data_IF_521781458172
#
_entry.id   IF_521781458172
#
_cell.length_a   1.000
_cell.length_b   1.000
_cell.length_c   1.000
_cell.angle_alpha   90.00
_cell.angle_beta   90.00
_cell.angle_gamma   90.00
#
_symmetry.space_group_name_H-M   'P 1'
#
loop_
_entity.id
_entity.type
_entity.pdbx_description
1 polymer ?
#
# COMPACT_ATOMS: atom_id res chain seq x y z
N UNK A 1 -48.88 -14.70 -11.31
CA UNK A 1 -47.45 -16.02 -12.08
C UNK A 1 -46.91 -15.45 -12.61
N UNK A 2 -47.11 -15.05 -13.86
CA UNK A 2 -46.75 -14.52 -14.75
C UNK A 2 -45.86 -12.69 -14.58
N UNK A 3 -46.92 -12.49 -14.07
CA UNK A 3 -46.37 -10.93 -13.47
C UNK A 3 -45.67 -10.90 -12.78
N UNK A 4 -44.95 -12.14 -11.30
CA UNK A 4 -44.26 -12.29 -10.47
C UNK A 4 -42.72 -12.50 -11.53
N UNK A 5 -42.85 -13.32 -12.44
CA UNK A 5 -41.77 -13.34 -13.34
C UNK A 5 -41.14 -12.31 -13.62
N UNK A 6 -41.81 -11.41 -14.58
CA UNK A 6 -42.33 -10.61 -15.32
C UNK A 6 -41.31 -9.17 -13.90
N UNK A 7 -41.33 -9.38 -13.10
CA UNK A 7 -41.39 -8.50 -11.95
C UNK A 7 -39.75 -8.40 -11.18
N UNK A 8 -39.39 -10.00 -11.34
CA UNK A 8 -37.94 -10.78 -11.33
C UNK A 8 -37.10 -10.70 -12.41
N UNK A 9 -37.26 -10.49 -13.76
CA UNK A 9 -36.96 -10.26 -14.75
C UNK A 9 -36.48 -8.99 -15.11
N UNK A 10 -37.28 -7.68 -14.14
CA UNK A 10 -37.19 -6.22 -14.43
C UNK A 10 -36.19 -6.10 -13.22
N UNK A 11 -36.06 -6.83 -12.29
CA UNK A 11 -35.23 -6.78 -10.98
C UNK A 11 -33.80 -6.73 -11.74
N UNK A 12 -33.44 -7.93 -12.81
CA UNK A 12 -32.65 -8.81 -12.76
C UNK A 12 -31.57 -7.46 -13.94
N UNK A 13 -33.02 -6.79 -14.74
CA UNK A 13 -32.18 -6.06 -15.77
C UNK A 13 -31.77 -4.66 -15.24
N UNK A 14 -32.17 -4.10 -13.85
CA UNK A 14 -31.78 -2.69 -12.98
C UNK A 14 -30.54 -3.10 -13.00
N UNK A 15 -30.08 -4.50 -12.74
CA UNK A 15 -28.43 -4.64 -12.49
C UNK A 15 -27.73 -4.90 -13.96
N UNK A 16 -28.05 -4.91 -14.82
CA UNK A 16 -27.76 -4.87 -16.41
C UNK A 16 -28.06 -6.77 -16.64
N UNK A 17 -28.73 -7.23 -15.90
CA UNK A 17 -28.36 -8.89 -15.81
C UNK A 17 -29.61 -9.15 -16.58
N UNK A 18 -29.77 -9.47 -18.14
CA UNK A 18 -30.44 -10.44 -19.05
C UNK A 18 -30.97 -11.61 -18.97
N UNK A 19 -32.11 -11.88 -18.23
CA UNK A 19 -32.60 -13.07 -18.46
C UNK A 19 -33.70 -12.95 -19.55
N UNK A 20 -34.65 -14.76 -19.64
CA UNK A 20 -36.03 -15.12 -20.00
C UNK A 20 -36.40 -16.06 -18.94
N UNK A 21 -37.89 -15.54 -19.70
CA UNK A 21 -38.64 -16.57 -18.31
C UNK A 21 -38.81 -17.60 -19.63
N UNK A 22 -39.21 -19.25 -19.90
CA UNK A 22 -39.58 -20.07 -20.25
C UNK A 22 -40.72 -20.77 -19.63
N UNK A 23 -42.08 -21.10 -20.53
CA UNK A 23 -43.12 -21.86 -19.84
C UNK A 23 -42.87 -23.12 -20.27
N UNK A 24 -42.50 -24.27 -19.85
CA UNK A 24 -42.73 -25.63 -19.86
C UNK A 24 -43.67 -26.63 -19.83
N UNK A 25 -44.66 -27.15 -20.43
CA UNK A 25 -45.90 -27.86 -20.08
C UNK A 25 -45.58 -28.96 -20.12
N UNK A 26 -44.57 -29.43 -19.45
CA UNK A 26 -43.71 -30.93 -18.98
C UNK A 26 -45.03 -32.19 -18.81
N UNK A 27 -46.23 -31.88 -19.22
CA UNK A 27 -47.39 -32.68 -18.99
C UNK A 27 -47.04 -33.49 -17.09
N UNK A 28 -46.50 -32.78 -16.59
CA UNK A 28 -45.70 -33.55 -15.15
C UNK A 28 -47.56 -33.51 -14.16
N UNK A 29 -48.04 -34.55 -13.86
CA UNK A 29 -49.44 -34.56 -13.06
C UNK A 29 -48.69 -34.36 -11.36
N UNK A 30 -49.17 -33.65 -11.45
CA UNK A 30 -49.17 -33.40 -9.31
C UNK A 30 -49.41 -34.74 -8.81
N UNK A 31 -48.91 -35.34 -8.22
CA UNK A 31 -49.41 -36.56 -7.29
C UNK A 31 -49.62 -37.03 -6.44
N UNK A 32 -51.06 -35.90 -5.91
CA UNK A 32 -51.76 -36.00 -5.09
C UNK A 32 -52.74 -35.46 -5.58
N UNK A 33 -53.05 -35.21 -6.76
CA UNK A 33 -54.38 -34.92 -7.43
C UNK A 33 -54.69 -34.45 -9.33
N UNK A 34 -53.76 -35.22 -9.87
CA UNK A 34 -53.71 -35.32 -10.89
C UNK A 34 -53.69 -34.08 -12.08
N UNK A 35 -53.48 -33.40 -11.78
CA UNK A 35 -53.86 -31.69 -11.90
C UNK A 35 -52.52 -31.61 -12.74
N UNK A 36 -52.63 -31.02 -14.12
CA UNK A 36 -51.33 -30.83 -14.27
C UNK A 36 -50.83 -29.42 -14.11
N UNK A 37 -49.36 -29.65 -14.69
CA UNK A 37 -48.80 -28.76 -13.58
C UNK A 37 -47.93 -27.96 -14.96
N UNK A 38 -47.84 -26.35 -14.36
CA UNK A 38 -47.20 -25.53 -15.49
C UNK A 38 -46.11 -25.49 -14.76
N UNK A 39 -44.70 -24.97 -15.75
CA UNK A 39 -43.17 -25.21 -15.01
C UNK A 39 -42.81 -23.74 -15.05
N UNK A 40 -42.90 -22.59 -14.80
CA UNK A 40 -42.47 -22.05 -15.25
C UNK A 40 -40.71 -21.26 -14.69
N UNK A 41 -39.99 -21.24 -15.99
CA UNK A 41 -38.34 -20.96 -15.33
C UNK A 41 -37.91 -19.63 -15.65
N UNK A 42 -37.38 -18.72 -15.18
CA UNK A 42 -36.45 -18.07 -14.97
C UNK A 42 -35.02 -17.97 -15.64
N UNK A 43 -34.68 -18.25 -16.75
CA UNK A 43 -33.31 -18.22 -17.24
C UNK A 43 -32.37 -17.36 -17.30
N UNK A 44 -31.20 -17.34 -16.69
CA UNK A 44 -30.12 -16.04 -17.76
C UNK A 44 -29.65 -16.60 -18.54
N UNK A 45 -29.49 -15.45 -19.49
CA UNK A 45 -28.68 -15.49 -20.68
C UNK A 45 -26.97 -16.20 -20.44
N UNK A 46 -26.87 -16.93 -21.51
CA UNK A 46 -24.97 -17.22 -20.61
C UNK A 46 -24.24 -17.23 -21.55
N UNK A 47 -24.63 -15.58 -21.59
CA UNK A 47 -22.92 -14.65 -22.51
C UNK A 47 -22.00 -14.08 -21.12
N UNK A 48 -21.15 -14.23 -21.90
CA UNK A 48 -19.61 -14.06 -20.55
C UNK A 48 -19.99 -12.98 -19.86
N UNK A 49 -20.30 -11.57 -20.21
CA UNK A 49 -20.66 -10.57 -20.82
C UNK A 49 -21.82 -10.27 -19.17
N UNK A 50 -22.91 -11.41 -19.68
CA UNK A 50 -24.01 -11.42 -18.79
C UNK A 50 -23.55 -12.32 -17.40
N UNK A 51 -23.38 -13.56 -17.29
CA UNK A 51 -22.87 -14.36 -16.38
C UNK A 51 -21.44 -13.32 -15.74
N UNK A 52 -20.77 -12.45 -16.30
CA UNK A 52 -20.08 -11.94 -15.55
C UNK A 52 -20.60 -10.61 -14.68
N UNK A 53 -21.72 -9.62 -15.44
CA UNK A 53 -22.80 -8.59 -14.66
C UNK A 53 -23.36 -9.51 -13.30
N UNK A 54 -24.04 -11.02 -13.15
CA UNK A 54 -24.80 -11.60 -12.39
C UNK A 54 -23.47 -11.62 -11.54
N UNK A 55 -22.47 -12.17 -11.60
CA UNK A 55 -21.67 -13.12 -10.80
C UNK A 55 -20.67 -11.83 -10.04
N UNK A 56 -20.17 -10.49 -10.48
CA UNK A 56 -19.98 -9.33 -10.49
C UNK A 56 -20.90 -8.31 -9.33
N UNK A 57 -21.98 -7.68 -9.59
CA UNK A 57 -22.87 -7.39 -8.62
C UNK A 57 -23.82 -7.73 -8.03
N UNK A 58 -24.43 -9.40 -8.39
CA UNK A 58 -25.62 -9.76 -7.45
C UNK A 58 -25.12 -10.48 -6.59
N UNK A 59 -24.05 -12.06 -7.39
CA UNK A 59 -23.91 -12.81 -6.52
C UNK A 59 -24.41 -13.94 -5.98
N UNK A 60 -24.09 -14.19 -5.04
CA UNK A 60 -24.25 -15.43 -3.55
C UNK A 60 -24.37 -14.76 -2.44
N UNK A 61 -24.61 -13.63 -1.83
CA UNK A 61 -24.42 -12.86 -0.94
C UNK A 61 -25.41 -13.50 0.43
N UNK A 62 -25.86 -14.41 0.16
CA UNK A 62 -26.63 -15.16 1.29
C UNK A 62 -25.89 -16.58 1.60
N UNK A 63 -24.82 -17.30 0.95
CA UNK A 63 -23.95 -18.20 1.00
C UNK A 63 -22.81 -18.17 0.81
N UNK A 64 -21.65 -17.99 2.12
CA UNK A 64 -20.06 -17.53 1.91
C UNK A 64 -19.39 -18.52 1.09
N UNK A 65 -19.77 -20.00 0.80
CA UNK A 65 -18.93 -20.62 -0.36
C UNK A 65 -19.29 -20.40 -1.32
N UNK A 66 -20.58 -20.01 -2.19
CA UNK A 66 -20.96 -19.95 -3.03
C UNK A 66 -21.16 -18.16 -3.79
N UNK A 67 -20.94 -17.36 -2.87
CA UNK A 67 -20.39 -16.08 -2.48
C UNK A 67 -18.56 -15.82 -2.95
N UNK A 68 -18.12 -16.69 -2.44
CA UNK A 68 -16.80 -16.97 -3.00
C UNK A 68 -16.22 -17.35 -4.60
N UNK A 69 -16.94 -18.54 -4.62
CA UNK A 69 -17.01 -18.73 -6.00
C UNK A 69 -17.58 -18.02 -7.06
N UNK A 70 -18.31 -17.07 -6.54
CA UNK A 70 -18.72 -16.16 -7.58
C UNK A 70 -18.04 -15.07 -8.43
N UNK A 71 -17.41 -14.73 -6.83
CA UNK A 71 -16.47 -13.90 -7.13
C UNK A 71 -14.92 -13.85 -8.06
N UNK A 72 -14.50 -15.28 -7.62
CA UNK A 72 -13.77 -16.07 -8.97
C UNK A 72 -14.07 -16.18 -9.85
N UNK A 73 -15.08 -16.88 -10.25
CA UNK A 73 -16.00 -16.86 -11.48
C UNK A 73 -16.27 -15.39 -12.23
N UNK A 74 -16.30 -14.40 -11.65
CA UNK A 74 -16.67 -12.95 -12.20
C UNK A 74 -15.06 -12.46 -12.84
N UNK A 75 -14.23 -12.76 -11.86
CA UNK A 75 -12.55 -12.43 -12.67
C UNK A 75 -12.47 -13.65 -13.49
N UNK A 76 -12.37 -14.29 -13.52
CA UNK A 76 -12.13 -15.31 -14.61
C UNK A 76 -13.03 -14.98 -15.89
N UNK A 77 -14.35 -14.74 -15.69
CA UNK A 77 -15.13 -14.18 -16.98
C UNK A 77 -14.47 -13.04 -17.32
N UNK A 78 -14.45 -12.14 -16.30
CA UNK A 78 -13.46 -10.83 -16.76
C UNK A 78 -12.15 -11.10 -17.47
N UNK A 79 -11.31 -11.94 -17.31
CA UNK A 79 -10.32 -12.37 -17.57
C UNK A 79 -10.18 -12.98 -19.32
N UNK A 80 -11.65 -13.60 -19.65
CA UNK A 80 -12.27 -13.94 -20.49
C UNK A 80 -12.25 -13.02 -21.80
N UNK A 81 -13.12 -12.03 -21.31
CA UNK A 81 -13.62 -10.60 -21.66
C UNK A 81 -12.85 -9.84 -22.30
N UNK A 82 -11.81 -9.60 -21.29
CA UNK A 82 -10.27 -9.05 -21.82
C UNK A 82 -9.64 -9.80 -23.02
N UNK A 83 -9.33 -11.08 -22.83
CA UNK A 83 -8.88 -11.96 -24.08
C UNK A 83 -9.35 -11.64 -25.15
N UNK A 84 -10.71 -11.62 -25.19
CA UNK A 84 -11.78 -11.18 -26.42
C UNK A 84 -11.27 -10.05 -27.07
N UNK A 85 -11.16 -9.02 -26.03
CA UNK A 85 -10.85 -7.55 -26.78
C UNK A 85 -9.86 -7.33 -27.24
N UNK A 86 -8.28 -8.18 -26.87
CA UNK A 86 -7.04 -8.33 -26.93
C UNK A 86 -7.32 -8.80 -28.21
N UNK A 87 -7.93 -10.13 -29.02
CA UNK A 87 -8.32 -10.56 -29.88
C UNK A 87 -8.79 -9.40 -31.10
N UNK A 88 -9.89 -9.22 -30.85
CA UNK A 88 -10.57 -7.95 -31.55
C UNK A 88 -9.20 -6.57 -32.10
N UNK A 89 -8.85 -6.24 -30.95
CA UNK A 89 -7.53 -5.65 -31.66
C UNK A 89 -6.42 -6.18 -32.84
N UNK A 90 -5.83 -7.39 -32.39
CA UNK A 90 -5.46 -8.31 -33.53
C UNK A 90 -6.18 -8.22 -34.45
N UNK A 91 -7.53 -8.27 -34.97
CA UNK A 91 -8.09 -8.58 -36.25
C UNK A 91 -8.13 -7.00 -36.60
N UNK A 92 -8.27 -5.67 -35.95
CA UNK A 92 -8.33 -4.50 -36.77
C UNK A 92 -6.64 -4.38 -36.94
N UNK A 93 -5.91 -4.81 -36.26
CA UNK A 93 -4.24 -4.79 -36.72
C UNK A 93 -4.35 -5.61 -38.27
N UNK A 94 -5.02 -6.54 -38.54
CA UNK A 94 -4.78 -7.73 -39.65
C UNK A 94 -5.29 -7.09 -40.54
N UNK A 95 -6.48 -6.18 -40.48
CA UNK A 95 -7.63 -5.68 -41.67
C UNK A 95 -6.24 -4.27 -41.93
N UNK A 96 -5.86 -3.22 -41.03
CA UNK A 96 -5.14 -2.23 -41.78
C UNK A 96 -3.38 -3.39 -41.99
N UNK A 97 -2.96 -4.12 -41.65
CA UNK A 97 -1.60 -4.33 -42.59
C UNK A 97 -1.53 -5.64 -43.66
N UNK A 98 -2.65 -5.69 -43.78
CA UNK A 98 -3.40 -6.32 -45.08
C UNK A 98 -3.70 -5.65 -46.06
N UNK A 99 -4.01 -4.30 -45.65
CA UNK A 99 -4.70 -3.20 -46.53
C UNK A 99 -3.44 -2.32 -47.16
N UNK A 100 -2.18 -2.84 -46.21
CA UNK A 100 -0.66 -2.01 -47.06
C UNK A 100 -0.23 -3.12 -47.79
N UNK A 101 -1.05 -3.91 -48.41
CA UNK A 101 0.24 -5.03 -48.93
C UNK A 101 0.60 -6.04 -48.66
N UNK A 102 0.59 -6.19 -47.57
CA UNK A 102 1.39 -7.42 -46.84
C UNK A 102 0.84 -8.84 -46.81
N UNK A 103 1.80 -10.08 -47.34
CA UNK A 103 0.95 -11.49 -47.44
C UNK A 103 0.60 -12.10 -45.61
N UNK A 104 -0.26 -12.51 -46.15
CA UNK A 104 -1.19 -13.17 -44.73
C UNK A 104 -0.46 -13.90 -43.91
N UNK A 105 0.61 -14.25 -44.72
CA UNK A 105 1.77 -15.26 -43.52
C UNK A 105 2.53 -14.30 -42.98
N UNK A 106 2.94 -13.23 -43.87
CA UNK A 106 3.83 -12.13 -42.73
C UNK A 106 3.04 -11.23 -42.04
N UNK A 107 1.97 -11.09 -41.65
CA UNK A 107 0.71 -10.41 -40.75
C UNK A 107 0.65 -11.56 -40.01
N UNK A 108 0.45 -12.80 -40.51
CA UNK A 108 -0.11 -13.49 -38.90
C UNK A 108 1.41 -13.56 -37.93
N UNK A 109 2.68 -13.73 -38.46
CA UNK A 109 3.87 -13.43 -37.80
C UNK A 109 3.98 -12.05 -36.84
N UNK A 110 3.83 -10.78 -37.84
CA UNK A 110 3.66 -10.04 -37.00
C UNK A 110 2.50 -9.19 -36.27
N UNK A 111 1.46 -10.25 -36.23
CA UNK A 111 0.40 -9.67 -35.27
C UNK A 111 0.41 -11.11 -34.13
N UNK A 112 1.46 -11.88 -34.17
CA UNK A 112 1.47 -13.19 -33.14
C UNK A 112 0.44 -13.92 -33.30
N UNK A 113 -0.29 -14.60 -34.35
CA UNK A 113 -1.21 -15.15 -34.68
C UNK A 113 -1.35 -16.49 -35.70
N UNK A 114 -2.22 -17.08 -35.83
CA UNK A 114 -2.31 -18.44 -36.62
C UNK A 114 -2.88 -17.84 -38.19
N UNK A 115 -2.54 -18.14 -38.39
CA UNK A 115 -2.50 -18.02 -40.55
C UNK A 115 -4.11 -18.35 -40.51
N UNK A 116 -4.86 -19.31 -40.20
CA UNK A 116 -6.17 -19.29 -40.24
C UNK A 116 -7.08 -18.61 -39.33
N UNK A 117 -6.39 -18.01 -38.45
CA UNK A 117 -6.97 -16.49 -37.77
C UNK A 117 -7.46 -15.23 -38.83
N UNK A 118 -5.98 -15.43 -39.12
CA UNK A 118 -6.09 -14.28 -40.25
C UNK A 118 -7.18 -14.29 -41.60
N UNK A 119 -7.10 -16.04 -41.70
CA UNK A 119 -8.46 -16.09 -42.96
C UNK A 119 -9.63 -15.90 -42.45
N UNK A 120 -9.74 -16.32 -41.25
CA UNK A 120 -11.19 -15.79 -40.68
C UNK A 120 -11.34 -14.89 -40.38
N UNK A 121 -10.82 -13.69 -39.96
CA UNK A 121 -10.85 -12.43 -39.86
C UNK A 121 -10.93 -11.21 -41.46
N UNK A 122 -10.95 -12.02 -42.47
CA UNK A 122 -10.62 -11.14 -43.86
C UNK A 122 -11.94 -11.92 -44.21
N UNK A 123 -12.51 -13.02 -44.09
CA UNK A 123 -13.89 -13.55 -43.75
C UNK A 123 -15.66 -12.72 -43.13
N UNK A 124 -14.87 -11.73 -42.34
CA UNK A 124 -15.66 -10.81 -41.27
C UNK A 124 -16.31 -11.72 -40.55
N UNK A 125 -15.21 -13.01 -39.92
CA UNK A 125 -15.84 -13.93 -38.86
C UNK A 125 -15.56 -13.17 -37.48
N UNK A 126 -16.78 -13.32 -36.77
CA UNK A 126 -16.70 -12.85 -35.63
C UNK A 126 -15.42 -13.48 -34.79
N UNK A 127 -14.82 -12.89 -33.84
CA UNK A 127 -14.15 -12.98 -33.17
C UNK A 127 -14.44 -13.87 -32.03
N UNK A 128 -14.24 -15.02 -31.46
CA UNK A 128 -14.14 -15.58 -30.06
C UNK A 128 -13.01 -16.23 -29.69
N UNK A 129 -13.12 -16.81 -28.36
CA UNK A 129 -12.15 -16.90 -27.70
C UNK A 129 -11.05 -17.97 -28.14
N UNK A 130 -9.86 -18.22 -27.85
CA UNK A 130 -8.87 -19.07 -28.64
C UNK A 130 -9.25 -20.62 -27.92
N UNK A 131 -10.03 -21.77 -28.23
CA UNK A 131 -9.79 -22.75 -27.91
C UNK A 131 -9.27 -23.58 -27.51
N UNK A 132 -7.79 -23.58 -28.20
CA UNK A 132 -6.16 -24.12 -28.03
C UNK A 132 -5.94 -23.47 -27.15
N UNK A 133 -5.48 -23.80 -26.03
CA UNK A 133 -4.64 -22.85 -24.80
C UNK A 133 -5.48 -22.12 -24.00
N UNK A 134 -6.30 -21.50 -24.25
CA UNK A 134 -7.16 -21.07 -23.12
C UNK A 134 -7.08 -21.70 -21.72
N UNK A 135 -7.02 -20.80 -20.39
CA UNK A 135 -6.78 -21.71 -19.17
C UNK A 135 -7.90 -22.04 -18.66
N UNK A 136 -8.47 -23.24 -18.41
CA UNK A 136 -9.82 -23.55 -17.50
C UNK A 136 -9.66 -23.40 -16.31
N UNK A 137 -11.17 -23.03 -15.91
CA UNK A 137 -11.46 -22.31 -14.38
C UNK A 137 -10.64 -22.76 -13.06
N UNK A 138 -10.61 -24.29 -12.95
CA UNK A 138 -9.83 -24.73 -11.94
C UNK A 138 -8.16 -24.42 -11.92
N UNK A 139 -7.57 -25.09 -13.34
CA UNK A 139 -6.31 -24.36 -13.38
C UNK A 139 -5.79 -22.60 -13.56
N UNK A 140 -7.11 -22.01 -13.67
CA UNK A 140 -6.83 -20.69 -13.68
C UNK A 140 -6.97 -19.73 -12.23
N UNK A 141 -7.69 -20.69 -11.40
CA UNK A 141 -7.58 -20.49 -9.59
C UNK A 141 -6.50 -20.92 -9.24
N UNK A 142 -6.14 -22.00 -9.33
CA UNK A 142 -4.42 -22.87 -8.99
C UNK A 142 -3.24 -21.48 -9.48
N UNK A 143 -3.37 -21.23 -10.65
CA UNK A 143 -2.50 -20.28 -10.98
C UNK A 143 -2.32 -18.83 -10.65
N UNK A 144 -3.72 -17.95 -10.77
CA UNK A 144 -4.04 -16.37 -9.93
C UNK A 144 -4.54 -15.78 -8.49
N UNK A 145 -4.92 -17.12 -8.15
CA UNK A 145 -5.01 -16.67 -6.91
C UNK A 145 -4.26 -17.38 -5.56
N UNK A 146 -4.03 -16.22 -4.86
CA UNK A 146 -3.33 -16.09 -3.60
C UNK A 146 -3.69 -15.75 -2.53
N UNK A 147 -4.07 -16.76 -1.42
CA UNK A 147 -4.38 -16.38 -0.08
C UNK A 147 -6.03 -14.80 -0.14
N UNK A 148 -6.39 -15.63 -0.97
CA UNK A 148 -8.13 -14.83 -1.42
C UNK A 148 -7.62 -13.67 -2.12
N UNK A 149 -6.39 -13.12 -3.05
CA UNK A 149 -5.99 -12.70 -3.67
C UNK A 149 -6.44 -12.66 -5.19
N UNK A 150 -6.15 -11.87 -6.05
CA UNK A 150 -6.16 -12.35 -7.50
C UNK A 150 -4.62 -11.82 -7.88
N UNK A 151 -3.86 -12.05 -8.21
CA UNK A 151 -2.95 -11.30 -8.73
C UNK A 151 -2.86 -10.92 -10.37
N UNK A 152 -3.33 -9.87 -10.36
CA UNK A 152 -3.21 -8.58 -11.87
C UNK A 152 -2.24 -8.54 -12.24
N UNK A 153 -1.34 -8.43 -13.34
CA UNK A 153 -0.57 -7.56 -13.91
C UNK A 153 -0.67 -5.89 -14.81
N UNK A 154 -0.25 -5.12 -14.04
CA UNK A 154 -0.55 -3.39 -14.86
C UNK A 154 -0.05 -3.98 -16.26
N UNK A 155 -0.70 -3.50 -17.81
CA UNK A 155 -0.42 -3.85 -18.89
C UNK A 155 -0.49 -2.76 -20.08
N UNK A 156 -0.91 -1.58 -19.20
CA UNK A 156 -0.42 -0.36 -19.73
C UNK A 156 -0.78 0.95 -18.88
N UNK A 157 -0.22 1.63 -18.84
CA UNK A 157 -0.63 3.16 -17.82
C UNK A 157 -1.03 4.50 -18.86
N UNK A 158 -1.81 4.65 -18.80
CA UNK A 158 -2.64 5.92 -20.34
C UNK A 158 -2.93 7.17 -19.14
N UNK A 159 -1.87 8.54 -19.57
CA UNK A 159 -2.62 9.46 -18.85
C UNK A 159 -3.93 10.18 -20.21
N UNK A 160 -5.27 10.28 -19.10
CA UNK A 160 -6.32 10.57 -19.93
C UNK A 160 -6.69 12.30 -19.48
N UNK A 161 -7.16 12.75 -20.01
CA UNK A 161 -7.55 14.11 -19.63
C UNK A 161 -8.67 14.05 -19.24
N UNK A 162 -9.29 14.48 -18.23
CA UNK A 162 -10.40 14.46 -16.94
C UNK A 162 -10.36 15.93 -16.94
N UNK A 163 -11.83 16.55 -16.84
CA UNK A 163 -11.86 17.86 -16.63
C UNK A 163 -12.27 18.79 -15.49
N UNK A 164 -12.55 17.45 -14.20
CA UNK A 164 -12.85 18.23 -13.06
C UNK A 164 -11.50 16.94 -12.02
N UNK A 165 -10.49 16.74 -12.57
CA UNK A 165 -9.25 15.96 -11.02
C UNK A 165 -9.20 17.00 -10.36
N UNK A 166 -10.23 16.61 -8.92
CA UNK A 166 -9.57 17.64 -7.90
C UNK A 166 -8.64 16.69 -7.21
N UNK A 167 -7.41 17.18 -7.04
CA UNK A 167 -6.28 17.23 -6.50
C UNK A 167 -6.16 17.24 -5.02
N UNK A 168 -6.56 15.40 -4.74
CA UNK A 168 -6.71 14.86 -3.09
C UNK A 168 -5.70 14.75 -2.73
N UNK A 169 -4.58 14.92 -3.10
CA UNK A 169 -3.30 14.43 -2.69
C UNK A 169 -2.64 15.73 -2.45
N UNK A 170 -1.72 15.43 -0.69
CA UNK A 170 -1.19 15.55 0.13
C UNK A 170 0.43 14.58 -0.55
N UNK A 171 0.63 15.73 -0.90
CA UNK A 171 2.32 14.66 -2.15
C UNK A 171 1.92 13.78 -2.85
N UNK A 172 2.78 13.58 -3.83
CA UNK A 172 2.32 12.66 -5.64
C UNK A 172 2.06 11.32 -4.89
N UNK A 173 2.24 10.36 -3.62
CA UNK A 173 1.98 8.68 -4.24
C UNK A 173 1.07 8.33 -3.01
N UNK A 174 -0.05 9.37 -2.30
CA UNK A 174 -0.66 9.20 -0.65
C UNK A 174 -1.88 8.54 -1.48
N UNK A 175 -2.89 8.50 -2.72
CA UNK A 175 -3.80 7.83 -2.33
C UNK A 175 -4.25 6.82 -3.99
N UNK A 176 -5.02 5.97 -3.46
CA UNK A 176 -4.83 4.46 -4.67
C UNK A 176 -6.68 4.38 -4.79
N UNK A 177 -7.10 4.12 -5.90
CA UNK A 177 -8.43 3.87 -6.24
C UNK A 177 -8.11 2.60 -6.91
N UNK A 178 -9.23 1.17 -6.17
CA UNK A 178 -9.12 0.36 -6.42
C UNK A 178 -10.23 -0.43 -6.22
N UNK A 179 -10.96 -0.59 -7.49
CA UNK A 179 -12.56 -1.39 -7.57
C UNK A 179 -13.31 -0.69 -6.94
N UNK A 180 -13.20 1.06 -7.16
CA UNK A 180 -14.28 2.28 -6.61
C UNK A 180 -13.97 2.12 -5.43
N UNK A 181 -12.70 1.70 -4.33
CA UNK A 181 -12.14 2.01 -3.32
C UNK A 181 -11.30 2.81 -3.32
N UNK A 182 -11.73 4.19 -2.14
CA UNK A 182 -10.41 5.04 -2.32
C UNK A 182 -9.32 4.60 -0.91
N UNK A 183 -8.48 3.87 -1.08
CA UNK A 183 -7.67 4.48 0.43
C UNK A 183 -6.69 5.41 0.06
N UNK A 184 -6.74 6.01 1.00
CA UNK A 184 -5.62 7.18 1.06
C UNK A 184 -5.60 7.37 2.57
N UNK A 185 -3.60 7.41 2.25
CA UNK A 185 -2.87 7.54 3.60
C UNK A 185 -1.78 8.78 3.67
N UNK A 186 -2.58 9.31 5.17
CA UNK A 186 -2.27 10.46 5.53
C UNK A 186 -1.52 10.42 6.99
N UNK A 187 -0.60 11.37 7.30
CA UNK A 187 0.08 11.26 8.36
C UNK A 187 -0.92 12.17 9.52
N UNK A 188 -1.46 12.75 8.86
CA UNK A 188 -2.76 13.67 10.05
C UNK A 188 -3.74 13.51 8.95
N UNK A 189 -4.75 13.12 10.27
CA UNK A 189 -6.54 13.07 9.33
C UNK A 189 -7.41 14.28 9.24
N UNK A 190 -6.58 15.24 10.32
CA UNK A 190 -7.14 16.94 10.34
C UNK A 190 -6.83 17.51 9.27
N UNK A 191 -5.84 17.28 8.09
CA UNK A 191 -5.32 17.74 6.88
C UNK A 191 -5.90 17.36 6.37
N UNK A 192 -7.21 16.49 5.95
CA UNK A 192 -7.91 16.05 4.93
C UNK A 192 -9.37 16.56 5.43
N UNK A 193 -9.98 17.04 4.29
CA UNK A 193 -10.96 17.81 4.13
C UNK A 193 -12.18 16.99 5.08
N UNK A 194 -13.23 17.40 5.77
CA UNK A 194 -14.35 16.87 6.34
C UNK A 194 -15.28 16.12 4.95
N UNK A 195 -15.24 16.78 3.53
CA UNK A 195 -16.13 15.48 2.61
C UNK A 195 -15.71 14.37 2.56
N UNK A 196 -14.27 14.25 3.14
CA UNK A 196 -13.98 12.54 2.20
C UNK A 196 -13.97 12.05 3.93
N UNK A 197 -13.42 12.73 5.11
CA UNK A 197 -13.43 11.80 6.29
C UNK A 197 -14.69 11.37 6.43
N UNK A 198 -15.67 12.21 6.22
CA UNK A 198 -17.15 11.57 6.42
C UNK A 198 -17.71 10.37 5.76
N UNK A 199 -16.96 9.82 4.32
CA UNK A 199 -16.97 9.01 3.45
C UNK A 199 -16.12 7.64 3.74
N UNK A 200 -15.23 7.71 4.77
CA UNK A 200 -14.19 7.42 4.79
C UNK A 200 -13.97 6.16 5.93
N UNK A 201 -13.53 5.06 6.16
CA UNK A 201 -13.82 4.42 7.83
C UNK A 201 -11.87 4.87 8.14
N UNK A 202 -11.74 5.46 9.31
CA UNK A 202 -10.84 6.04 9.77
C UNK A 202 -9.84 5.35 10.26
N UNK A 203 -8.62 4.60 10.04
CA UNK A 203 -7.97 3.93 10.97
C UNK A 203 -6.62 4.77 11.40
N UNK A 204 -6.37 4.78 12.72
CA UNK A 204 -4.94 5.49 13.35
C UNK A 204 -4.30 4.20 13.25
N UNK A 205 -3.16 4.27 12.54
CA UNK A 205 -1.93 3.39 12.94
C UNK A 205 -1.27 4.22 13.99
N UNK A 206 -0.78 3.26 15.23
CA UNK A 206 0.09 4.27 16.62
C UNK A 206 1.11 3.72 16.10
N UNK A 207 2.50 4.13 16.61
CA UNK A 207 4.04 3.47 17.10
C UNK A 207 4.02 2.31 17.02
N UNK A 208 4.87 1.55 16.57
CA UNK A 208 4.82 -0.39 16.81
C UNK A 208 5.29 -0.31 18.10
N UNK A 209 4.82 -1.25 19.07
CA UNK A 209 5.93 -1.53 20.65
C UNK A 209 7.24 -2.10 20.26
N UNK A 210 8.08 -1.71 21.06
CA UNK A 210 9.27 -2.16 20.96
C UNK A 210 9.64 -3.87 20.73
N UNK A 211 8.58 -4.43 21.39
CA UNK A 211 8.41 -6.14 21.51
C UNK A 211 8.31 -6.41 20.34
N UNK A 212 7.53 -5.52 19.51
CA UNK A 212 7.13 -6.13 18.03
C UNK A 212 8.08 -6.07 16.96
N UNK A 213 8.80 -4.59 17.10
CA UNK A 213 10.32 -4.35 16.18
C UNK A 213 11.21 -5.14 16.37
N UNK A 214 11.48 -5.61 17.50
CA UNK A 214 12.32 -6.18 18.43
C UNK A 214 12.35 -7.96 17.42
N UNK A 215 10.96 -8.28 17.72
CA UNK A 215 10.40 -9.73 16.94
C UNK A 215 10.73 -9.87 15.44
N UNK A 216 10.37 -8.55 14.89
CA UNK A 216 10.44 -8.59 13.02
C UNK A 216 11.80 -8.19 13.02
N UNK A 217 12.94 -7.47 13.85
CA UNK A 217 14.20 -7.71 13.42
C UNK A 217 14.86 -9.18 13.65
N UNK A 218 14.49 -9.81 14.18
CA UNK A 218 15.12 -11.07 15.09
C UNK A 218 14.53 -11.78 13.51
N UNK A 219 13.10 -11.84 13.14
CA UNK A 219 12.72 -12.54 12.16
C UNK A 219 13.90 -12.50 10.66
N UNK A 220 13.71 -10.76 10.51
CA UNK A 220 14.43 -10.58 9.18
C UNK A 220 16.46 -11.43 9.36
N UNK A 221 16.78 -10.75 10.77
CA UNK A 221 18.41 -11.33 10.91
C UNK A 221 18.45 -12.94 10.38
N UNK A 222 17.45 -13.57 11.02
CA UNK A 222 17.36 -15.31 11.28
C UNK A 222 17.23 -15.85 9.42
N UNK A 223 16.33 -15.01 8.68
CA UNK A 223 16.46 -15.32 7.31
C UNK A 223 17.73 -14.76 6.25
N UNK A 224 18.24 -14.02 6.59
CA UNK A 224 19.08 -13.33 6.16
C UNK A 224 20.72 -14.01 6.86
N UNK A 225 20.61 -14.27 7.39
CA UNK A 225 21.78 -15.19 8.03
C UNK A 225 22.85 -13.68 8.57
N UNK A 226 21.95 -12.60 9.75
CA UNK A 226 22.66 -11.86 10.45
C UNK A 226 22.90 -11.96 11.39
N UNK A 227 24.12 -11.57 12.14
CA UNK A 227 24.46 -11.72 13.70
C UNK A 227 24.42 -10.17 14.36
N UNK A 228 23.50 -10.25 14.76
CA UNK A 228 22.93 -9.11 15.48
C UNK A 228 23.11 -9.13 17.17
N UNK A 229 23.61 -8.31 17.91
CA UNK A 229 23.77 -8.71 19.31
C UNK A 229 22.63 -7.40 20.09
N UNK A 230 22.61 -8.20 21.18
CA UNK A 230 21.28 -7.08 21.94
C UNK A 230 21.51 -6.05 21.94
N UNK A 231 22.56 -5.14 22.27
CA UNK A 231 22.77 -3.65 22.48
C UNK A 231 22.78 -3.26 20.98
N UNK A 232 23.11 -3.76 19.75
CA UNK A 232 22.76 -3.61 18.83
C UNK A 232 21.23 -2.99 18.52
N UNK A 233 20.31 -4.31 18.25
CA UNK A 233 18.82 -4.64 18.28
C UNK A 233 18.17 -3.54 19.16
N UNK A 234 18.52 -3.72 20.49
CA UNK A 234 18.03 -2.11 21.23
C UNK A 234 18.50 -0.64 20.68
N UNK A 235 19.69 -0.47 20.51
CA UNK A 235 20.10 0.69 19.30
C UNK A 235 19.40 0.86 18.55
N UNK A 236 18.62 -0.60 17.73
CA UNK A 236 17.80 0.02 16.61
C UNK A 236 16.77 0.49 17.09
N UNK A 237 16.36 -0.45 17.74
CA UNK A 237 14.58 0.41 18.23
C UNK A 237 14.42 1.57 18.90
N UNK A 238 15.61 1.96 19.75
CA UNK A 238 15.88 3.16 20.27
C UNK A 238 15.85 4.58 18.67
N UNK A 239 16.35 4.17 17.56
CA UNK A 239 16.57 5.29 16.93
C UNK A 239 15.39 4.80 16.11
N UNK A 240 14.84 3.77 15.49
CA UNK A 240 13.45 3.80 14.93
C UNK A 240 12.51 4.44 15.85
N UNK A 241 11.90 4.26 17.36
CA UNK A 241 11.11 5.23 18.05
C UNK A 241 9.95 4.86 17.78
N UNK A 242 9.69 3.12 17.28
CA UNK A 242 8.42 2.63 16.91
C UNK A 242 8.25 2.89 15.54
N UNK A 243 8.71 2.93 14.55
CA UNK A 243 8.82 3.00 13.23
C UNK A 243 9.38 1.64 12.27
N UNK A 244 9.05 0.60 11.67
CA UNK A 244 9.80 -0.07 11.75
C UNK A 244 10.43 0.15 10.06
N UNK A 245 9.73 1.17 9.54
CA UNK A 245 10.61 1.22 8.09
C UNK A 245 12.07 1.72 8.38
N UNK A 246 12.34 2.40 9.35
CA UNK A 246 13.36 3.12 10.03
C UNK A 246 14.29 1.83 10.49
N UNK A 247 13.44 0.90 11.35
CA UNK A 247 14.01 0.22 11.90
C UNK A 247 15.21 -0.88 10.82
N UNK A 248 14.31 -1.46 9.84
CA UNK A 248 14.63 -2.70 8.60
C UNK A 248 15.65 -1.50 7.97
N UNK A 249 15.56 -0.19 7.51
CA UNK A 249 16.80 0.22 6.89
C UNK A 249 17.82 0.70 7.89
N UNK A 250 17.70 1.16 8.87
CA UNK A 250 18.79 0.85 10.40
C UNK A 250 19.56 -0.49 10.20
N UNK A 251 18.85 -1.45 10.13
CA UNK A 251 19.58 -3.01 10.02
C UNK A 251 19.96 -3.32 8.67
N UNK A 252 19.96 -2.85 7.60
CA UNK A 252 20.07 -3.18 6.11
C UNK A 252 21.25 -2.81 6.34
N UNK A 253 21.39 -1.08 6.29
CA UNK A 253 22.76 -0.74 6.13
C UNK A 253 23.75 -0.79 7.32
N UNK A 254 23.44 -1.34 8.60
CA UNK A 254 24.25 -2.00 9.25
C UNK A 254 24.93 -3.10 9.11
N UNK A 255 23.97 -4.60 8.52
CA UNK A 255 24.57 -5.20 7.80
C UNK A 255 25.50 -5.20 6.06
N UNK A 256 25.64 -3.94 5.61
CA UNK A 256 26.01 -3.91 4.73
C UNK A 256 27.67 -2.82 4.81
N UNK A 257 28.10 -2.81 6.13
CA UNK A 257 29.06 -2.32 6.83
C UNK A 257 29.88 -3.18 7.61
N UNK A 258 29.02 -3.88 8.22
CA UNK A 258 29.67 -4.89 8.89
C UNK A 258 29.03 -6.75 9.37
N UNK A 259 29.64 -7.73 9.56
CA UNK A 259 29.00 -8.63 9.58
C UNK A 259 28.22 -9.10 11.04
N UNK A 260 28.81 -8.15 12.14
CA UNK A 260 28.25 -8.19 13.13
C UNK A 260 27.61 -6.71 13.50
N UNK A 261 26.71 -6.70 13.96
CA UNK A 261 26.06 -5.22 14.72
C UNK A 261 25.47 -5.12 15.83
N UNK A 262 26.36 -4.36 16.21
CA UNK A 262 26.98 -3.61 17.92
C UNK A 262 25.70 -1.85 17.50
N UNK A 263 25.64 -1.88 19.13
CA UNK A 263 25.35 -0.57 19.40
C UNK A 263 26.03 0.70 18.44
N UNK A 264 27.33 0.65 18.23
CA UNK A 264 28.01 1.48 17.80
C UNK A 264 27.92 1.67 16.36
N UNK A 265 28.18 1.00 15.45
CA UNK A 265 27.91 0.95 14.34
C UNK A 265 26.46 1.57 14.04
N UNK A 266 25.36 1.20 14.85
CA UNK A 266 23.91 1.30 14.96
C UNK A 266 24.13 2.82 14.67
N UNK A 267 24.58 3.41 16.24
CA UNK A 267 24.45 5.04 16.38
C UNK A 267 25.69 5.94 15.28
N UNK A 268 26.52 5.62 14.74
CA UNK A 268 27.34 5.49 13.53
C UNK A 268 26.79 6.01 12.91
N UNK A 269 26.20 4.83 12.01
CA UNK A 269 25.31 4.87 10.56
C UNK A 269 24.17 5.57 10.76
N UNK A 270 23.28 5.76 11.95
CA UNK A 270 22.05 6.26 11.57
C UNK A 270 22.39 7.75 11.78
N UNK A 271 23.32 8.82 11.46
CA UNK A 271 23.72 9.78 12.56
C UNK A 271 22.91 10.30 13.30
N UNK A 272 22.80 9.27 14.61
CA UNK A 272 22.00 9.83 16.00
C UNK A 272 22.91 9.41 17.27
N UNK A 273 22.94 10.51 18.08
CA UNK A 273 23.78 11.00 19.29
C UNK A 273 23.39 10.14 20.03
N UNK A 274 24.83 9.23 20.87
CA UNK A 274 24.31 8.39 21.95
C UNK A 274 23.75 9.07 23.18
N UNK A 275 22.82 8.24 23.73
CA UNK A 275 22.23 9.19 25.06
C UNK A 275 22.84 9.56 26.14
N UNK A 276 24.25 8.67 25.90
CA UNK A 276 24.98 8.72 27.15
C UNK A 276 26.13 9.85 26.95
N UNK A 277 26.51 10.08 25.64
CA UNK A 277 27.20 11.19 25.34
C UNK A 277 26.59 12.76 25.91
N UNK A 278 25.13 12.40 25.11
CA UNK A 278 24.57 13.90 25.18
C UNK A 278 23.96 14.33 26.94
N UNK A 279 24.15 13.13 27.64
CA UNK A 279 23.77 13.21 29.06
C UNK A 279 24.85 13.83 29.56
N UNK A 280 26.21 13.36 29.23
CA UNK A 280 27.70 13.57 29.83
C UNK A 280 27.64 15.15 29.61
N UNK A 281 27.60 15.43 27.94
CA UNK A 281 27.98 16.82 27.58
C UNK A 281 26.76 18.14 28.54
N UNK A 282 25.42 17.65 28.53
CA UNK A 282 24.43 18.63 29.38
C UNK A 282 25.19 18.26 31.16
N UNK A 283 25.25 17.35 31.83
CA UNK A 283 25.89 17.16 32.93
C UNK A 283 26.94 18.03 33.55
N UNK A 284 28.40 17.88 32.34
CA UNK A 284 28.95 18.75 32.52
C UNK A 284 29.17 20.00 32.40
N UNK A 285 27.80 20.49 31.54
CA UNK A 285 27.68 21.98 31.50
C UNK A 285 26.67 21.95 32.91
N UNK A 286 26.18 21.51 32.85
CA UNK A 286 25.75 21.63 34.55
C UNK A 286 26.67 21.74 35.92
N UNK A 287 27.65 21.12 35.77
CA UNK A 287 28.59 21.31 36.49
C UNK A 287 29.34 22.63 36.80
N UNK A 288 29.55 23.11 35.61
CA UNK A 288 30.02 24.73 35.50
C UNK A 288 31.16 24.49 34.62
N UNK A 289 31.30 23.10 34.14
CA UNK A 289 32.78 23.03 32.85
C UNK A 289 32.32 23.46 31.54
N UNK A 290 31.96 24.35 31.53
CA UNK A 290 31.16 25.07 29.95
C UNK A 290 32.33 24.85 28.53
N UNK A 291 33.82 24.45 28.66
CA UNK A 291 34.64 24.22 27.56
C UNK A 291 34.55 22.87 27.65
N UNK A 292 34.83 22.19 28.42
CA UNK A 292 34.30 20.03 28.42
C UNK A 292 33.28 20.06 27.74
N UNK A 293 32.10 21.10 27.97
CA UNK A 293 31.26 20.43 27.34
C UNK A 293 31.10 20.91 26.01
N UNK A 294 31.53 22.03 25.35
CA UNK A 294 31.19 22.30 24.29
C UNK A 294 32.38 21.50 23.22
N UNK A 295 33.37 20.81 24.14
CA UNK A 295 34.38 19.48 23.67
C UNK A 295 34.02 18.88 23.44
N UNK A 296 32.91 18.22 24.12
CA UNK A 296 31.85 16.79 23.59
C UNK A 296 30.66 17.39 22.50
N UNK A 297 30.60 18.67 22.46
CA UNK A 297 29.78 19.10 21.37
C UNK A 297 30.28 18.75 20.28
N UNK A 298 31.89 19.23 20.35
CA UNK A 298 32.44 19.11 18.79
C UNK A 298 32.58 17.97 18.54
N UNK A 299 33.22 17.40 19.40
CA UNK A 299 32.79 15.49 19.26
C UNK A 299 32.27 14.77 18.17
N UNK A 300 30.81 14.84 18.71
CA UNK A 300 29.19 15.32 18.31
C UNK A 300 29.29 15.79 17.14
N UNK A 301 29.63 16.76 16.45
CA UNK A 301 29.59 17.59 15.53
C UNK A 301 30.62 16.95 14.27
N UNK A 302 31.78 17.11 14.83
CA UNK A 302 32.96 16.63 13.92
C UNK A 302 33.27 15.10 13.29
N UNK A 303 32.92 14.77 14.35
CA UNK A 303 33.55 13.36 14.58
C UNK A 303 32.30 12.32 13.98
N UNK A 304 31.29 12.54 14.46
CA UNK A 304 29.88 11.86 14.28
C UNK A 304 29.23 11.98 13.34
N UNK A 305 29.52 13.65 12.87
CA UNK A 305 28.70 14.23 11.84
C UNK A 305 27.40 14.60 11.81
N UNK A 306 26.76 14.69 13.03
CA UNK A 306 25.45 15.00 13.27
C UNK A 306 25.17 16.17 13.36
N UNK A 307 23.59 16.40 12.61
CA UNK A 307 23.49 17.69 13.12
C UNK A 307 22.78 18.47 14.34
N UNK A 308 23.08 19.70 13.96
CA UNK A 308 22.17 20.38 15.21
C UNK A 308 20.90 20.14 15.52
N UNK A 309 19.87 19.93 14.18
CA UNK A 309 18.41 19.46 14.16
C UNK A 309 18.47 18.06 15.80
N UNK A 310 19.38 17.38 15.02
CA UNK A 310 19.52 16.22 15.99
C UNK A 310 19.72 16.12 17.19
N UNK A 311 20.70 16.83 17.21
CA UNK A 311 21.47 16.89 18.81
C UNK A 311 20.33 17.70 19.95
N UNK A 312 19.74 18.57 18.82
CA UNK A 312 18.99 19.89 20.08
C UNK A 312 17.59 18.79 20.20
N UNK A 313 16.93 17.53 19.08
CA UNK A 313 15.98 17.03 19.65
C UNK A 313 16.39 15.45 21.04
N UNK A 314 17.80 15.00 20.61
CA UNK A 314 18.26 14.36 22.08
C UNK A 314 18.49 15.33 22.99
N UNK A 315 19.02 16.71 23.22
CA UNK A 315 19.01 17.20 24.24
C UNK A 315 17.63 17.39 24.68
N UNK A 316 16.53 17.66 23.91
CA UNK A 316 15.30 17.80 24.32
C UNK A 316 14.79 16.30 25.05
N UNK A 317 14.87 15.52 24.34
CA UNK A 317 14.31 14.27 25.36
C UNK A 317 15.43 14.30 26.50
N UNK A 318 16.62 14.59 26.58
CA UNK A 318 17.38 13.85 28.10
C UNK A 318 17.31 14.97 28.98
N UNK A 319 16.71 16.35 28.81
CA UNK A 319 16.47 17.26 29.55
C UNK A 319 15.61 16.89 30.84
N UNK A 320 14.32 16.03 30.74
CA UNK A 320 13.64 15.21 31.27
C UNK A 320 14.41 14.21 32.48
N UNK A 321 15.52 13.69 32.21
CA UNK A 321 15.72 12.65 32.83
C UNK A 321 17.15 13.68 33.91
N UNK A 322 17.23 15.00 33.41
CA UNK A 322 18.43 15.65 34.66
C UNK A 322 17.93 15.68 36.16
N UNK A 323 19.24 15.85 36.85
CA UNK A 323 19.03 15.82 38.49
C UNK A 323 18.61 17.70 38.63
N UNK A 324 17.89 18.26 37.77
CA UNK A 324 17.74 19.45 38.12
C UNK A 324 16.78 19.74 38.89
N UNK A 325 15.77 20.88 39.50
CA UNK A 325 14.95 21.22 40.02
C UNK A 325 13.81 21.73 38.27
N UNK A 326 12.78 20.90 38.45
CA UNK A 326 11.77 21.18 37.72
C UNK A 326 11.57 22.95 37.59
N UNK A 327 11.75 23.70 37.75
CA UNK A 327 11.47 24.95 37.34
C UNK A 327 12.85 25.50 36.58
N UNK A 328 13.96 24.86 36.51
CA UNK A 328 15.11 25.11 35.63
C UNK A 328 14.65 24.35 34.59
N UNK A 329 14.27 22.99 35.05
CA UNK A 329 13.92 22.31 33.61
C UNK A 329 12.52 22.98 32.70
N UNK A 330 11.91 23.57 32.69
CA UNK A 330 11.12 24.45 31.91
C UNK A 330 11.98 25.56 31.32
N UNK A 331 12.51 26.35 32.61
CA UNK A 331 13.42 27.52 31.67
C UNK A 331 14.39 27.16 30.69
N UNK A 332 14.89 25.58 30.91
CA UNK A 332 15.99 24.97 29.64
C UNK A 332 14.75 24.31 28.49
N UNK A 333 13.55 24.10 28.48
CA UNK A 333 12.75 23.80 27.51
C UNK A 333 12.21 24.66 26.47
N UNK A 334 11.45 25.47 27.36
CA UNK A 334 11.68 26.82 26.45
C UNK A 334 13.05 27.21 25.66
N UNK A 335 14.63 27.58 26.32
CA UNK A 335 15.18 27.80 25.51
C UNK A 335 15.66 26.75 24.23
N UNK A 336 15.46 25.20 24.72
CA UNK A 336 15.97 24.49 23.64
C UNK A 336 14.67 24.43 22.61
N UNK A 337 13.30 25.07 22.20
CA UNK A 337 12.22 25.56 21.61
C UNK A 337 12.92 26.38 20.67
N UNK A 338 13.70 27.62 21.41
CA UNK A 338 14.01 28.89 20.81
C UNK A 338 14.83 28.88 20.29
N UNK A 339 15.76 28.02 20.27
CA UNK A 339 17.14 27.33 19.83
C UNK A 339 16.99 26.64 18.37
N UNK A 340 15.71 25.76 18.13
CA UNK A 340 15.36 24.90 17.62
C UNK A 340 14.90 25.85 16.68
N UNK A 341 13.59 26.92 16.72
CA UNK A 341 13.52 27.55 15.90
C UNK A 341 14.17 28.82 15.45
N UNK A 342 15.50 29.41 15.99
CA UNK A 342 16.34 29.70 15.39
C UNK A 342 17.45 29.20 14.29
N UNK A 343 17.33 27.81 14.39
CA UNK A 343 18.62 27.04 13.63
C UNK A 343 17.39 26.52 12.50
N UNK A 344 15.77 26.19 12.34
CA UNK A 344 14.95 26.39 11.01
C UNK A 344 15.26 27.42 10.22
N UNK A 345 15.39 28.71 10.99
CA UNK A 345 15.35 30.13 10.41
C UNK A 345 17.02 30.12 9.25
N UNK A 346 17.30 28.77 9.32
CA UNK A 346 18.68 29.10 9.05
C UNK A 346 20.24 29.81 9.74
N UNK A 347 19.78 29.64 10.98
CA UNK A 347 20.89 30.22 11.70
C UNK A 347 21.92 29.46 12.21
N UNK A 348 23.44 29.82 12.20
CA UNK A 348 24.45 28.81 12.45
C UNK A 348 24.17 27.87 13.38
N UNK A 349 24.17 26.74 13.56
CA UNK A 349 23.76 25.53 14.26
C UNK A 349 24.55 25.89 15.45
N UNK A 350 25.99 25.64 15.37
CA UNK A 350 26.94 25.52 16.43
C UNK A 350 26.92 26.38 17.39
N UNK A 351 26.40 28.13 16.91
CA UNK A 351 26.37 29.09 18.02
C UNK A 351 25.26 28.87 18.50
N UNK A 352 24.38 28.17 17.89
CA UNK A 352 22.67 28.24 18.97
C UNK A 352 23.20 27.14 19.80
N UNK A 353 23.93 25.96 19.17
CA UNK A 353 24.11 24.92 20.46
C UNK A 353 25.28 25.66 21.68
N UNK A 354 26.03 26.21 21.07
CA UNK A 354 26.81 26.47 22.34
C UNK A 354 26.38 27.77 22.99
N UNK A 355 25.41 28.59 22.49
CA UNK A 355 24.62 29.52 23.55
C UNK A 355 23.66 28.46 24.33
N UNK A 356 22.82 27.15 23.66
CA UNK A 356 22.09 26.07 24.54
C UNK A 356 22.95 26.27 25.60
N UNK A 357 24.03 25.34 25.51
CA UNK A 357 24.85 24.93 26.39
C UNK A 357 25.42 26.05 27.65
N UNK A 358 25.40 27.17 26.94
CA UNK A 358 25.86 28.39 28.07
C UNK A 358 24.48 29.05 29.01
N UNK A 359 23.18 28.38 28.36
CA UNK A 359 22.06 28.60 29.54
C UNK A 359 21.70 27.13 30.42
N UNK A 360 22.58 25.76 30.25
CA UNK A 360 22.46 24.94 30.96
C UNK A 360 23.36 25.25 32.06
N UNK A 361 24.24 25.59 31.85
CA UNK A 361 25.56 25.89 32.56
C UNK A 361 25.03 27.18 33.76
N UNK A 362 24.24 28.25 33.07
CA UNK A 362 23.56 29.46 34.11
C UNK A 362 22.19 28.44 34.93
N UNK A 363 21.56 27.89 34.26
CA UNK A 363 20.76 26.59 35.01
C UNK A 363 21.08 25.90 36.35
N UNK A 364 22.56 25.47 36.17
CA UNK A 364 22.95 24.49 37.18
C UNK A 364 24.03 25.44 38.62
N UNK A 365 24.21 27.06 38.15
CA UNK A 365 24.75 27.44 39.25
C UNK A 365 23.67 27.76 39.91
N UNK A 366 23.88 27.24 41.23
CA UNK A 366 23.22 27.18 42.50
C UNK A 366 23.41 29.13 42.74
N UNK A 367 22.11 29.22 42.70
CA UNK A 367 21.59 30.88 43.22
C UNK A 367 21.70 30.79 44.91
#
# INVERSE_FOLDING_TARGET
MIEFYNELRELLNVFEVSSYISIRDEKEKRKKDSQDVLTFALTLKSSNENLYRFFARIGYAYEEYKSRLSRLASEYLKHKLFTIELWKRKSLLIETEIGKGISQRNVARLVDCSHDFVAAQLKGKDVHLPRKNFVEFDRWIDKYENDCFIENKIIEIKEIKCDDVRDITCSQDHNFISNGFISHNCNYSSKIIEPIQSRCAVFRFRPLKQEDIKKYLNFIAKNEGLKIEEDGADAIIYVASGDMRKAVSALQVAASVSEKIDAENIYRITATAKPEDVKRMLNTAIEGDFIKARNCLDEMLINYGLSGEDITKQIHKTIFDLSIPDEKKIELIDKTGEVEFRMVEGSNERIQLESLLAHFMLAGKKT
#
